data_IF_189148547698
#
_entry.id   IF_189148547698
#
_cell.length_a   1.000
_cell.length_b   1.000
_cell.length_c   1.000
_cell.angle_alpha   90.00
_cell.angle_beta   90.00
_cell.angle_gamma   90.00
#
_symmetry.space_group_name_H-M   'P 1'
#
loop_
_entity.id
_entity.type
_entity.pdbx_description
1 polymer ?
#
# COMPACT_ATOMS: atom_id res chain seq x y z
N UNK A 1 -11.26 -14.25 16.07
CA UNK A 1 -11.91 -12.65 16.28
C UNK A 1 -11.79 -11.98 15.42
N UNK A 2 -13.36 -11.30 15.19
CA UNK A 2 -13.39 -10.66 13.95
C UNK A 2 -12.61 -8.72 14.63
N UNK A 3 -12.35 -8.53 13.52
CA UNK A 3 -11.43 -7.07 13.48
C UNK A 3 -13.06 -6.04 13.96
N UNK A 4 -12.76 -5.39 15.21
CA UNK A 4 -13.09 -4.13 15.76
C UNK A 4 -13.45 -3.11 14.99
N UNK A 5 -14.42 -2.33 14.52
CA UNK A 5 -14.97 -1.59 13.74
C UNK A 5 -13.87 -0.10 13.85
N UNK A 6 -13.04 0.09 14.88
CA UNK A 6 -11.68 0.76 14.71
C UNK A 6 -10.60 0.25 14.27
N UNK A 7 -10.28 -1.03 14.57
CA UNK A 7 -9.30 -1.92 13.72
C UNK A 7 -9.40 -1.48 12.25
N UNK A 8 -10.93 -2.23 11.90
CA UNK A 8 -11.63 -1.60 10.17
C UNK A 8 -11.30 -0.65 9.52
N UNK A 9 -11.72 1.04 10.37
CA UNK A 9 -11.27 2.11 10.38
C UNK A 9 -9.67 2.27 10.00
N UNK A 10 -8.86 1.91 11.16
CA UNK A 10 -7.15 1.77 10.83
C UNK A 10 -7.01 1.10 9.62
N UNK A 11 -7.43 -0.27 9.50
CA UNK A 11 -7.06 -0.75 8.24
C UNK A 11 -7.49 0.39 6.97
N UNK A 12 -8.51 0.82 6.68
CA UNK A 12 -9.20 1.46 6.05
C UNK A 12 -8.33 2.83 5.33
N UNK A 13 -7.72 2.84 6.48
CA UNK A 13 -7.31 4.88 6.72
C UNK A 13 -5.53 4.09 6.27
N UNK A 14 -5.19 3.27 7.16
CA UNK A 14 -3.56 2.61 6.13
C UNK A 14 -3.67 2.19 4.49
N UNK A 15 -4.77 1.66 4.36
CA UNK A 15 -4.78 1.19 2.69
C UNK A 15 -5.02 2.60 2.11
N UNK A 16 -5.16 3.51 2.81
CA UNK A 16 -5.63 5.03 1.41
C UNK A 16 -4.09 5.84 1.59
N UNK A 17 -3.33 5.37 2.84
CA UNK A 17 -2.21 5.84 3.07
C UNK A 17 -1.14 4.98 1.74
N UNK A 18 -1.06 3.54 2.05
CA UNK A 18 -0.19 2.86 1.63
C UNK A 18 -0.47 3.35 -0.33
N UNK A 19 -1.62 3.50 -0.74
CA UNK A 19 -2.08 3.60 -2.00
C UNK A 19 -1.48 5.19 -2.46
N UNK A 20 -1.88 6.33 -1.49
CA UNK A 20 -0.51 7.53 -1.80
C UNK A 20 0.66 7.31 -2.01
N UNK A 21 1.35 6.20 -1.06
CA UNK A 21 2.94 5.73 -1.28
C UNK A 21 3.35 5.36 -2.30
N UNK A 22 2.49 4.16 -2.94
CA UNK A 22 2.71 3.90 -4.58
C UNK A 22 2.42 4.51 -5.30
N UNK A 23 1.59 5.98 -5.30
CA UNK A 23 1.54 6.44 -6.27
C UNK A 23 2.16 7.79 -6.34
N UNK A 24 2.81 7.77 -5.24
CA UNK A 24 4.27 9.31 -5.48
C UNK A 24 5.87 8.45 -5.58
N UNK A 25 5.41 7.21 -5.04
CA UNK A 25 6.73 5.80 -5.80
C UNK A 25 6.88 6.39 -6.72
N UNK A 26 5.64 5.68 -7.99
CA UNK A 26 5.85 5.92 -9.37
C UNK A 26 5.86 7.09 -9.95
N UNK A 27 5.58 8.27 -9.61
CA UNK A 27 5.61 9.49 -9.93
C UNK A 27 7.21 9.99 -9.92
N UNK A 28 7.74 9.87 -8.58
CA UNK A 28 9.24 10.17 -8.61
C UNK A 28 10.27 9.92 -9.03
N UNK A 29 9.75 8.04 -9.32
CA UNK A 29 10.99 6.89 -10.65
C UNK A 29 10.38 7.34 -12.19
N UNK A 30 9.33 8.03 -12.33
CA UNK A 30 9.36 8.48 -13.54
C UNK A 30 9.61 9.76 -13.81
N UNK A 31 9.78 10.52 -13.06
CA UNK A 31 10.54 12.42 -12.95
C UNK A 31 12.14 11.81 -13.03
N UNK A 32 12.70 10.76 -12.47
CA UNK A 32 14.26 10.88 -12.10
C UNK A 32 14.78 10.26 -13.82
N UNK A 33 16.22 11.16 -13.88
CA UNK A 33 16.84 10.82 -14.87
C UNK A 33 18.05 9.07 -14.47
N UNK A 34 18.04 9.83 -13.72
CA UNK A 34 18.77 8.11 -12.55
C UNK A 34 18.12 7.08 -12.62
N UNK A 35 18.45 5.97 -13.62
CA UNK A 35 18.36 4.82 -13.72
C UNK A 35 18.26 4.00 -12.13
N UNK A 36 19.18 4.19 -11.23
CA UNK A 36 19.45 2.80 -9.96
C UNK A 36 18.16 4.01 -9.40
N UNK A 37 18.12 5.12 -9.06
CA UNK A 37 17.07 5.81 -8.22
C UNK A 37 15.63 5.21 -8.82
N UNK A 38 15.57 5.66 -9.57
CA UNK A 38 14.10 5.10 -10.06
C UNK A 38 13.53 3.60 -10.04
N UNK A 39 14.75 3.04 -10.52
CA UNK A 39 14.99 1.49 -10.05
C UNK A 39 14.07 1.00 -8.29
N UNK A 40 14.93 1.80 -7.75
CA UNK A 40 15.05 1.78 -6.33
C UNK A 40 13.55 2.47 -5.64
N UNK A 41 12.86 3.51 -6.54
CA UNK A 41 11.37 3.78 -6.14
C UNK A 41 10.47 2.52 -6.16
N UNK A 42 10.39 2.54 -7.76
CA UNK A 42 9.80 1.00 -8.32
C UNK A 42 10.11 -0.29 -7.61
N UNK A 43 11.29 -0.72 -7.00
CA UNK A 43 11.11 -1.80 -5.58
C UNK A 43 9.95 -1.08 -4.83
N UNK A 44 10.54 -0.25 -4.00
CA UNK A 44 9.71 0.57 -3.00
C UNK A 44 8.14 0.83 -2.99
N UNK A 45 7.52 1.22 -4.72
CA UNK A 45 6.15 0.71 -4.91
C UNK A 45 5.62 -0.15 -5.18
N UNK A 46 6.38 -1.38 -5.39
CA UNK A 46 6.24 -3.08 -5.35
C UNK A 46 6.12 -3.20 -4.03
N UNK A 47 6.88 -2.82 -3.19
CA UNK A 47 6.79 -3.23 -1.58
C UNK A 47 5.20 -2.50 -0.67
N UNK A 48 4.72 -1.17 -1.20
CA UNK A 48 3.65 -1.00 -0.89
C UNK A 48 2.32 -1.81 -1.21
N UNK A 49 2.64 -2.06 -2.29
CA UNK A 49 1.76 -2.45 -3.73
C UNK A 49 1.51 -4.29 -2.43
N UNK A 50 2.70 -4.95 -1.96
CA UNK A 50 2.14 -5.79 -1.23
C UNK A 50 1.77 -5.67 0.25
N UNK A 51 1.74 -4.37 0.61
CA UNK A 51 1.01 -4.10 1.99
C UNK A 51 -0.46 -3.93 1.48
N UNK A 52 -0.76 -3.28 0.74
CA UNK A 52 -2.06 -2.78 0.06
C UNK A 52 -2.53 -4.72 -0.21
N UNK A 53 -2.20 -5.45 -0.76
CA UNK A 53 -2.74 -6.81 -0.75
C UNK A 53 -2.78 -7.38 0.35
N UNK A 54 -1.74 -7.16 1.67
CA UNK A 54 -2.45 -8.21 2.97
C UNK A 54 -3.33 -6.97 3.63
N UNK A 55 -2.83 -5.69 3.38
CA UNK A 55 -4.37 -5.08 4.33
C UNK A 55 -5.93 -5.49 3.66
N UNK A 56 -6.09 -5.56 2.57
CA UNK A 56 -7.11 -6.39 1.40
C UNK A 56 -7.13 -7.16 2.09
N UNK A 57 -6.65 -8.31 2.09
CA UNK A 57 -6.78 -9.50 2.73
C UNK A 57 -7.35 -9.58 4.19
N UNK A 58 -7.06 -8.55 4.90
CA UNK A 58 -6.90 -9.00 6.25
C UNK A 58 -8.54 -8.19 6.43
N UNK A 59 -8.90 -7.57 5.39
CA UNK A 59 -10.30 -6.46 5.25
C UNK A 59 -11.38 -7.81 4.82
N UNK A 60 -10.88 -8.45 3.79
CA UNK A 60 -11.80 -9.36 2.90
C UNK A 60 -12.23 -10.50 4.02
N UNK A 61 -10.99 -11.24 4.73
CA UNK A 61 -10.90 -12.12 5.56
C UNK A 61 -11.92 -12.10 6.66
N UNK A 62 -12.44 -10.22 7.31
CA UNK A 62 -13.04 -9.73 7.99
C UNK A 62 -14.26 -9.91 7.36
N UNK A 63 -14.84 -9.37 6.35
CA UNK A 63 -16.24 -9.74 5.40
C UNK A 63 -16.31 -10.92 5.60
N UNK A 64 -16.11 -11.52 5.43
CA UNK A 64 -16.11 -13.32 5.18
C UNK A 64 -16.19 -14.02 6.67
N UNK A 65 -16.38 -13.75 7.47
CA UNK A 65 -16.76 -14.41 9.03
C UNK A 65 -18.17 -13.28 9.60
#
# INVERSE_FOLDING_TARGET
MPLTQKETMLLQDALSHEQICVLKYNNYANQMQDTELSSMFKTLANREQQHIDTINRLLQQNQSQ
#
